data_IF_579778897762
#
_entry.id   IF_579778897762
#
_cell.length_a   1.000
_cell.length_b   1.000
_cell.length_c   1.000
_cell.angle_alpha   90.00
_cell.angle_beta   90.00
_cell.angle_gamma   90.00
#
_symmetry.space_group_name_H-M   'P 1'
#
loop_
_entity.id
_entity.type
_entity.pdbx_description
1 polymer ?
#
# COMPACT_ATOMS: atom_id res chain seq x y z
N UNK A 1 -39.14 34.28 12.42
CA UNK A 1 -39.31 32.90 13.04
C UNK A 1 -37.18 32.89 12.59
N UNK A 2 -36.76 33.38 13.30
CA UNK A 2 -35.30 33.53 14.06
C UNK A 2 -34.93 31.99 14.63
N UNK A 3 -33.96 31.50 14.22
CA UNK A 3 -33.22 30.21 14.42
C UNK A 3 -31.77 30.34 15.52
N UNK A 4 -31.58 30.79 16.91
CA UNK A 4 -31.09 30.33 17.49
C UNK A 4 -30.02 29.14 17.81
N UNK A 5 -29.07 29.25 16.93
CA UNK A 5 -27.71 28.50 16.48
C UNK A 5 -27.15 28.64 18.14
N UNK A 6 -27.10 27.44 18.98
CA UNK A 6 -26.16 27.53 19.75
C UNK A 6 -24.70 26.85 19.57
N UNK A 7 -23.59 28.12 19.97
CA UNK A 7 -22.60 27.72 19.65
C UNK A 7 -21.83 26.98 21.32
N UNK A 8 -21.44 25.88 20.76
CA UNK A 8 -20.69 25.30 21.88
C UNK A 8 -19.58 25.66 22.33
N UNK A 9 -19.24 25.77 23.50
CA UNK A 9 -17.38 26.74 23.81
C UNK A 9 -16.76 25.20 23.53
N UNK A 10 -15.68 25.74 22.82
CA UNK A 10 -14.11 25.09 22.54
C UNK A 10 -13.68 25.03 24.07
N UNK A 11 -13.32 23.46 24.78
CA UNK A 11 -12.87 23.16 25.60
C UNK A 11 -11.21 22.76 25.10
N UNK A 12 -10.75 24.08 25.97
CA UNK A 12 -8.77 23.95 25.77
C UNK A 12 -8.72 23.26 27.06
N UNK A 13 -8.05 21.99 27.50
CA UNK A 13 -7.84 21.49 28.77
C UNK A 13 -6.47 20.40 28.15
N UNK A 14 -5.47 21.70 27.97
CA UNK A 14 -4.44 21.24 28.68
C UNK A 14 -4.36 20.34 29.75
N UNK A 15 -3.28 19.50 28.89
CA UNK A 15 -1.97 19.15 30.15
C UNK A 15 -1.03 18.47 29.36
N UNK A 16 0.38 18.75 29.91
CA UNK A 16 1.61 18.11 29.61
C UNK A 16 1.51 16.95 30.48
N UNK A 17 1.74 15.55 30.22
CA UNK A 17 2.30 14.55 30.23
C UNK A 17 3.37 13.82 29.64
N UNK A 18 4.35 14.31 30.44
CA UNK A 18 5.49 13.58 29.71
C UNK A 18 5.71 11.78 30.20
N UNK A 19 5.05 11.25 29.12
CA UNK A 19 5.47 9.65 28.97
C UNK A 19 6.86 9.32 28.64
N UNK A 20 7.14 8.68 29.98
CA UNK A 20 8.33 8.01 29.91
C UNK A 20 8.33 6.84 29.10
N UNK A 21 9.35 7.16 28.57
CA UNK A 21 9.71 5.45 27.07
C UNK A 21 10.03 4.47 27.54
N UNK A 22 9.03 3.12 27.88
CA UNK A 22 9.78 1.81 28.61
C UNK A 22 10.87 1.66 27.81
N UNK A 23 12.19 1.34 28.54
CA UNK A 23 13.48 0.58 27.97
C UNK A 23 12.73 -0.73 27.08
N UNK A 24 12.92 -1.12 25.36
CA UNK A 24 12.41 -2.02 25.16
C UNK A 24 13.91 -3.32 25.04
N UNK A 25 13.81 -4.12 25.72
CA UNK A 25 14.91 -5.24 26.44
C UNK A 25 15.01 -6.33 25.46
N UNK A 26 15.96 -6.25 24.63
CA UNK A 26 16.52 -6.83 23.18
C UNK A 26 16.71 -8.76 24.25
N UNK A 27 15.45 -9.25 23.63
CA UNK A 27 15.57 -10.57 24.22
C UNK A 27 16.27 -11.29 22.70
N UNK A 28 17.36 -11.72 22.92
CA UNK A 28 18.02 -12.66 21.56
C UNK A 28 17.01 -13.95 22.07
N UNK A 29 16.32 -14.58 20.74
CA UNK A 29 15.65 -15.69 21.07
C UNK A 29 16.31 -16.52 19.68
N UNK A 30 17.63 -16.96 19.74
CA UNK A 30 18.32 -17.92 18.76
C UNK A 30 17.17 -19.07 19.00
N UNK A 31 16.58 -19.17 17.62
CA UNK A 31 15.89 -20.40 17.34
C UNK A 31 16.91 -21.19 16.42
N UNK A 32 17.30 -22.57 16.75
CA UNK A 32 18.16 -23.55 15.57
C UNK A 32 16.64 -24.63 15.47
N UNK A 33 16.86 -24.41 14.02
CA UNK A 33 15.99 -25.41 13.43
C UNK A 33 16.94 -26.03 12.34
N UNK A 34 17.06 -27.44 12.95
CA UNK A 34 18.12 -28.10 11.99
C UNK A 34 17.10 -28.81 10.96
N UNK A 35 17.56 -29.01 9.61
CA UNK A 35 17.76 -29.66 8.82
C UNK A 35 16.97 -30.97 8.41
N UNK A 36 16.44 -30.85 7.04
CA UNK A 36 15.99 -32.28 6.45
C UNK A 36 16.32 -32.23 4.96
N UNK A 37 17.31 -31.94 4.23
CA UNK A 37 17.22 -32.22 2.70
C UNK A 37 16.51 -33.71 2.49
N UNK A 38 15.49 -33.40 1.39
CA UNK A 38 15.02 -34.09 0.82
C UNK A 38 14.70 -33.54 -0.73
N UNK A 39 16.04 -34.48 -1.02
CA UNK A 39 15.84 -34.74 -2.96
C UNK A 39 14.32 -35.01 -3.32
N UNK A 40 13.96 -33.86 -4.24
CA UNK A 40 13.28 -34.51 -5.34
C UNK A 40 13.43 -33.66 -6.99
N UNK A 41 15.15 -33.99 -7.74
CA UNK A 41 15.28 -33.84 -8.72
C UNK A 41 14.03 -34.56 -10.16
N UNK A 42 13.10 -33.62 -10.24
CA UNK A 42 12.47 -33.75 -11.30
C UNK A 42 12.82 -32.95 -12.50
N UNK A 43 13.96 -33.94 -13.72
CA UNK A 43 14.04 -33.69 -14.76
C UNK A 43 13.13 -33.10 -15.82
N UNK A 44 12.77 -31.96 -15.76
CA UNK A 44 11.81 -31.69 -16.92
C UNK A 44 12.73 -31.08 -18.12
N UNK A 45 12.82 -32.29 -18.94
CA UNK A 45 13.37 -31.70 -20.13
C UNK A 45 12.75 -31.03 -21.24
N UNK A 46 13.70 -30.15 -21.92
CA UNK A 46 12.69 -29.69 -23.13
C UNK A 46 11.45 -29.40 -23.69
N UNK A 47 11.20 -27.78 -23.33
CA UNK A 47 11.19 -27.03 -24.40
C UNK A 47 11.65 -25.34 -24.47
N UNK A 48 12.98 -25.72 -24.63
CA UNK A 48 13.43 -24.13 -25.06
C UNK A 48 12.59 -23.81 -26.21
N UNK A 49 10.83 -22.75 -25.59
CA UNK A 49 10.68 -22.27 -27.10
C UNK A 49 11.12 -20.67 -27.04
N UNK A 50 12.30 -20.45 -28.03
CA UNK A 50 12.83 -19.81 -28.82
C UNK A 50 11.67 -18.70 -28.73
N UNK A 51 11.38 -18.20 -28.11
CA UNK A 51 10.37 -16.80 -28.41
C UNK A 51 11.61 -16.20 -28.80
N UNK A 52 11.99 -16.02 -29.71
CA UNK A 52 12.72 -15.66 -30.77
C UNK A 52 12.32 -14.04 -29.88
N UNK A 53 13.67 -13.56 -29.49
CA UNK A 53 13.86 -12.13 -29.22
C UNK A 53 13.59 -11.56 -29.83
N UNK A 54 12.59 -10.73 -30.41
CA UNK A 54 11.49 -10.01 -31.58
C UNK A 54 12.44 -8.55 -31.16
N UNK A 55 13.72 -8.15 -31.64
CA UNK A 55 14.37 -7.00 -31.87
C UNK A 55 13.34 -5.95 -32.34
N UNK A 56 12.70 -5.00 -30.68
CA UNK A 56 11.78 -4.65 -31.69
C UNK A 56 12.50 -3.68 -31.40
N UNK A 57 12.45 -2.72 -33.09
CA UNK A 57 13.00 -1.47 -33.57
C UNK A 57 13.44 -0.50 -32.39
N UNK A 58 14.61 -0.27 -31.53
CA UNK A 58 15.01 0.91 -31.04
C UNK A 58 14.65 2.01 -31.26
N UNK A 59 14.08 2.40 -32.70
CA UNK A 59 13.68 3.58 -33.04
C UNK A 59 12.69 4.54 -32.44
N UNK A 60 11.32 3.66 -31.92
CA UNK A 60 9.94 4.11 -31.73
C UNK A 60 10.74 4.53 -30.07
N UNK A 61 11.65 4.12 -29.48
CA UNK A 61 11.50 4.94 -28.29
C UNK A 61 11.53 6.48 -28.20
N UNK A 62 11.62 7.07 -28.90
CA UNK A 62 11.97 9.01 -28.63
C UNK A 62 10.58 9.01 -28.39
N UNK A 63 9.54 8.39 -29.64
CA UNK A 63 8.66 8.91 -29.83
C UNK A 63 7.19 8.30 -28.80
N UNK A 64 7.27 7.75 -28.19
CA UNK A 64 6.44 6.61 -27.46
C UNK A 64 6.70 7.63 -25.80
N UNK A 65 8.13 8.00 -25.72
CA UNK A 65 8.50 8.69 -24.08
C UNK A 65 8.05 10.14 -24.11
N UNK A 66 7.96 10.90 -25.51
CA UNK A 66 7.32 12.25 -25.23
C UNK A 66 5.76 12.11 -25.78
N UNK A 67 5.02 11.55 -25.89
CA UNK A 67 4.01 10.75 -25.72
C UNK A 67 3.50 10.83 -24.18
N UNK A 68 4.46 9.75 -23.74
CA UNK A 68 4.09 9.59 -22.00
C UNK A 68 4.68 10.75 -21.51
N UNK A 69 5.11 11.71 -21.50
CA UNK A 69 5.56 13.05 -20.94
C UNK A 69 4.01 13.56 -21.19
N UNK A 70 3.61 13.67 -21.97
CA UNK A 70 1.93 14.30 -22.65
C UNK A 70 1.27 13.87 -21.55
N UNK A 71 1.00 14.44 -20.06
CA UNK A 71 -0.12 13.45 -19.41
C UNK A 71 -1.04 14.43 -19.60
N UNK A 72 -1.74 15.63 -20.04
CA UNK A 72 -2.55 16.13 -20.28
C UNK A 72 -3.59 15.05 -21.40
N UNK A 73 -3.80 14.87 -22.41
CA UNK A 73 -4.21 14.49 -23.12
C UNK A 73 -4.52 12.92 -23.13
N UNK A 74 -3.75 12.39 -22.57
CA UNK A 74 -3.01 10.45 -22.77
C UNK A 74 -4.50 10.38 -22.18
N UNK A 75 -4.71 9.02 -22.24
CA UNK A 75 -5.55 8.20 -21.70
C UNK A 75 -4.46 7.23 -20.63
N UNK A 76 -5.43 6.34 -19.57
CA UNK A 76 -4.63 6.45 -18.87
C UNK A 76 -4.38 4.68 -18.87
N UNK A 77 -5.10 4.88 -19.84
CA UNK A 77 -4.64 3.02 -19.76
C UNK A 77 -3.44 2.53 -20.65
N UNK A 78 -3.77 3.77 -22.22
CA UNK A 78 -2.38 3.47 -22.83
C UNK A 78 -1.04 4.68 -21.80
N UNK A 79 -1.13 5.26 -20.85
CA UNK A 79 0.19 5.40 -20.34
C UNK A 79 0.93 4.03 -19.65
N UNK A 80 -0.25 3.34 -19.31
CA UNK A 80 0.16 1.90 -18.59
C UNK A 80 1.26 1.40 -19.99
N UNK A 81 0.47 0.91 -20.86
CA UNK A 81 0.31 0.11 -22.25
C UNK A 81 2.05 1.17 -22.54
N UNK A 82 2.76 1.99 -22.66
CA UNK A 82 3.28 2.54 -23.18
C UNK A 82 4.75 2.52 -22.40
N UNK A 83 4.18 2.70 -20.56
CA UNK A 83 5.39 2.85 -19.48
C UNK A 83 6.01 1.30 -19.84
N UNK A 84 4.84 0.10 -19.78
CA UNK A 84 4.95 -0.99 -20.04
C UNK A 84 6.15 -1.26 -21.56
N UNK A 85 5.73 -0.74 -22.64
CA UNK A 85 6.47 -1.24 -23.54
C UNK A 85 8.04 -0.12 -23.09
N UNK A 86 8.67 0.66 -22.64
CA UNK A 86 9.40 1.48 -21.90
C UNK A 86 10.19 0.82 -21.10
N UNK A 87 9.58 -0.34 -20.44
CA UNK A 87 10.55 -0.82 -19.29
C UNK A 87 10.59 0.24 -18.43
N UNK A 88 9.24 1.28 -18.38
CA UNK A 88 9.01 2.10 -17.17
C UNK A 88 8.23 1.66 -16.07
N UNK A 89 8.86 1.86 -14.75
CA UNK A 89 8.10 1.07 -13.50
C UNK A 89 7.13 2.16 -12.99
N UNK A 90 5.48 1.58 -13.99
CA UNK A 90 4.41 1.48 -13.66
C UNK A 90 3.51 1.87 -12.59
N UNK A 91 4.63 0.95 -11.83
CA UNK A 91 4.11 0.36 -10.39
C UNK A 91 4.92 1.44 -9.28
N UNK A 92 5.41 2.01 -9.57
CA UNK A 92 5.90 2.99 -8.58
C UNK A 92 5.21 4.34 -8.74
N UNK A 93 4.11 4.39 -9.87
CA UNK A 93 2.87 5.45 -9.65
C UNK A 93 1.24 4.84 -8.56
N UNK A 94 1.61 3.39 -8.70
CA UNK A 94 0.34 2.58 -8.24
C UNK A 94 0.90 2.22 -6.87
N UNK A 95 0.79 3.42 -5.60
CA UNK A 95 0.46 2.54 -4.55
C UNK A 95 0.78 3.41 -3.61
N UNK A 96 -0.27 4.51 -2.83
CA UNK A 96 0.04 5.21 -1.70
C UNK A 96 0.48 3.81 -0.85
N UNK A 97 1.80 4.38 -0.05
CA UNK A 97 2.07 3.49 0.87
C UNK A 97 1.34 3.50 1.92
N UNK A 98 0.46 2.52 2.51
CA UNK A 98 -0.16 2.24 3.58
C UNK A 98 0.61 2.37 5.26
N UNK A 99 0.19 2.80 5.92
CA UNK A 99 0.61 3.25 7.15
C UNK A 99 0.55 2.09 7.62
N UNK A 100 1.81 1.09 8.10
CA UNK A 100 1.68 -0.08 8.90
C UNK A 100 1.66 0.12 10.23
N UNK A 101 0.66 -0.30 11.31
CA UNK A 101 0.65 -0.21 12.33
C UNK A 101 1.62 -1.13 13.02
N UNK A 102 2.00 -0.93 13.99
CA UNK A 102 3.25 -1.30 14.90
C UNK A 102 2.27 -3.13 15.60
N UNK A 103 1.04 -2.79 15.74
CA UNK A 103 0.24 -4.01 16.04
C UNK A 103 -1.02 -4.14 15.09
N UNK A 104 -1.30 -5.88 14.98
CA UNK A 104 -2.59 -6.34 13.99
C UNK A 104 -3.11 -5.82 14.95
N UNK A 105 -4.79 -4.60 15.01
CA UNK A 105 -5.62 -4.14 15.03
C UNK A 105 -6.54 -4.46 14.30
N UNK A 106 -8.15 -4.94 15.04
CA UNK A 106 -9.77 -4.65 14.77
C UNK A 106 -9.58 -3.43 14.14
N UNK A 107 -9.95 -3.74 12.81
CA UNK A 107 -10.20 -2.63 11.47
C UNK A 107 -11.65 -1.78 12.83
N UNK A 108 -12.08 -0.27 12.33
CA UNK A 108 -12.78 -0.02 13.08
C UNK A 108 -13.93 0.18 12.36
N UNK A 109 -14.33 -0.08 11.20
CA UNK A 109 -15.35 -0.38 10.51
C UNK A 109 -16.19 -1.19 10.10
N UNK A 110 -15.31 -2.68 10.58
CA UNK A 110 -15.85 -4.27 11.22
C UNK A 110 -17.22 -3.91 11.69
N UNK A 111 -18.02 -4.57 11.71
CA UNK A 111 -18.77 -4.92 12.88
C UNK A 111 -18.17 -6.02 13.60
N UNK A 112 -18.46 -5.75 15.06
CA UNK A 112 -18.50 -7.22 15.82
C UNK A 112 -18.36 -8.30 15.42
N UNK A 113 -19.23 -8.57 14.01
CA UNK A 113 -19.43 -10.09 14.15
C UNK A 113 -19.00 -10.23 13.31
N UNK A 114 -18.13 -9.56 12.03
CA UNK A 114 -17.10 -10.22 11.01
C UNK A 114 -15.56 -9.65 11.38
N UNK A 115 -15.73 -9.69 12.73
CA UNK A 115 -14.18 -8.90 13.16
C UNK A 115 -13.08 -9.14 12.34
N UNK A 116 -11.73 -8.41 11.72
CA UNK A 116 -10.99 -8.44 10.72
C UNK A 116 -10.05 -7.65 11.33
N UNK A 117 -8.89 -8.17 11.38
CA UNK A 117 -7.86 -7.74 12.00
C UNK A 117 -6.81 -7.06 10.72
N UNK A 118 -6.20 -6.17 10.91
CA UNK A 118 -5.36 -6.09 10.26
C UNK A 118 -4.35 -4.62 10.54
N UNK A 119 -3.14 -4.53 9.83
CA UNK A 119 -1.55 -4.00 9.82
C UNK A 119 -2.21 -2.56 9.18
N UNK A 120 -2.46 -2.10 8.94
CA UNK A 120 -3.09 -1.38 7.80
C UNK A 120 -3.97 -0.14 8.48
N UNK A 121 -3.29 1.14 8.73
CA UNK A 121 -4.08 2.16 8.96
C UNK A 121 -4.15 3.51 8.10
N UNK A 122 -5.12 4.06 8.07
CA UNK A 122 -5.60 5.50 7.67
C UNK A 122 -4.26 6.57 7.68
N UNK A 123 -4.26 6.81 6.28
CA UNK A 123 -2.48 8.01 6.22
C UNK A 123 -3.16 9.19 7.16
N UNK A 124 -4.09 9.49 7.60
CA UNK A 124 -3.89 11.18 7.90
C UNK A 124 -4.13 10.51 9.47
N UNK A 125 -5.01 9.41 10.35
CA UNK A 125 -5.23 9.24 11.68
C UNK A 125 -4.83 8.15 12.25
N UNK A 126 -4.06 7.36 11.45
CA UNK A 126 -3.56 5.71 11.77
C UNK A 126 -5.03 4.91 12.49
N UNK A 127 -5.58 5.25 11.83
CA UNK A 127 -7.11 4.12 12.08
C UNK A 127 -6.90 2.76 11.71
N UNK A 128 -7.11 1.98 12.04
CA UNK A 128 -7.38 0.55 11.56
C UNK A 128 -8.27 0.09 10.77
N UNK A 129 -7.91 -0.37 9.36
CA UNK A 129 -8.83 -0.46 8.21
C UNK A 129 -8.54 -1.47 7.67
N UNK A 130 -9.55 -2.65 7.31
CA UNK A 130 -9.09 -3.82 6.47
C UNK A 130 -9.20 -3.46 5.51
N UNK A 131 -8.66 -4.84 4.29
CA UNK A 131 -8.77 -4.37 2.91
C UNK A 131 -10.23 -4.78 2.42
N UNK A 132 -11.37 -4.85 2.83
CA UNK A 132 -12.78 -4.90 2.50
C UNK A 132 -12.72 -3.33 2.74
N UNK A 133 -12.70 -2.61 3.45
CA UNK A 133 -12.86 -1.23 3.67
C UNK A 133 -11.89 -0.50 2.82
N UNK A 134 -11.36 -0.67 2.21
CA UNK A 134 -10.23 -0.23 1.67
C UNK A 134 -10.05 1.10 1.01
N UNK A 135 -10.17 2.37 1.60
CA UNK A 135 -9.88 3.53 1.45
C UNK A 135 -8.30 4.07 1.98
N UNK A 136 -7.49 4.93 1.26
CA UNK A 136 -6.80 5.59 1.63
C UNK A 136 -6.81 6.28 3.11
N UNK A 137 -7.93 7.05 2.99
CA UNK A 137 -8.48 7.43 4.20
C UNK A 137 -9.83 7.05 5.35
N UNK A 138 -9.74 6.71 6.08
CA UNK A 138 -10.86 6.47 6.80
C UNK A 138 -12.32 7.22 6.70
N UNK A 139 -13.54 6.45 6.57
CA UNK A 139 -14.67 7.21 6.34
C UNK A 139 -14.42 8.74 7.46
N UNK A 140 -14.07 9.12 8.41
CA UNK A 140 -13.62 10.08 8.97
C UNK A 140 -13.31 10.96 9.10
N UNK A 141 -12.04 10.80 7.81
CA UNK A 141 -10.72 11.81 7.28
C UNK A 141 -11.48 11.96 5.69
N UNK A 142 -12.12 11.09 5.12
CA UNK A 142 -12.48 11.70 4.13
C UNK A 142 -13.47 12.36 3.87
N UNK A 143 -14.62 12.71 4.92
CA UNK A 143 -15.10 13.93 5.20
C UNK A 143 -16.39 13.15 4.48
N UNK A 144 -16.83 11.71 4.55
CA UNK A 144 -17.76 11.07 3.97
C UNK A 144 -18.91 10.20 5.09
#
# INVERSE_FOLDING_TARGET
MTYNLRRRPFRQDLLDETAEVPAVVEEDEENGRSESEENSECEYSDATDATSESDMNMDDAPYLLKKYNNTVTLRRDLKVDIAEILGLDVHSERGYERVKLPKRLRCADCSRKTDKKTNEGCANCLRSICDDHRLIFCKTCSGM
#
